data_IF_340683556780
#
_entry.id   IF_340683556780
#
_cell.length_a   1.000
_cell.length_b   1.000
_cell.length_c   1.000
_cell.angle_alpha   90.00
_cell.angle_beta   90.00
_cell.angle_gamma   90.00
#
_symmetry.space_group_name_H-M   'P 1'
#
loop_
_entity.id
_entity.type
_entity.pdbx_description
1 polymer ?
#
# COMPACT_ATOMS: atom_id res chain seq x y z
N UNK A 1 16.04 -22.71 -6.59
CA UNK A 1 17.24 -21.61 -7.01
C UNK A 1 17.23 -21.54 -8.07
N UNK A 2 17.04 -22.68 -9.13
CA UNK A 2 16.65 -22.42 -10.08
C UNK A 2 15.31 -21.37 -10.61
N UNK A 3 14.68 -22.02 -10.04
CA UNK A 3 12.97 -20.95 -10.11
C UNK A 3 13.20 -19.92 -9.97
N UNK A 4 13.79 -19.45 -9.01
CA UNK A 4 14.03 -18.00 -8.25
C UNK A 4 14.63 -17.42 -8.99
N UNK A 5 16.02 -17.93 -9.98
CA UNK A 5 16.48 -17.31 -11.00
C UNK A 5 15.34 -17.16 -12.62
N UNK A 6 14.67 -17.78 -12.54
CA UNK A 6 13.92 -17.81 -13.58
C UNK A 6 12.73 -16.61 -13.59
N UNK A 7 12.09 -16.47 -12.61
CA UNK A 7 11.55 -15.59 -12.73
C UNK A 7 12.01 -13.84 -12.67
N UNK A 8 13.37 -13.75 -11.62
CA UNK A 8 14.59 -13.18 -11.87
C UNK A 8 14.15 -12.52 -13.32
N UNK A 9 14.62 -13.74 -14.09
CA UNK A 9 15.06 -13.26 -15.58
C UNK A 9 13.43 -12.58 -16.21
N UNK A 10 12.37 -13.36 -15.76
CA UNK A 10 11.33 -12.96 -16.73
C UNK A 10 10.84 -11.55 -15.97
N UNK A 11 10.89 -11.26 -14.89
CA UNK A 11 11.35 -9.81 -14.63
C UNK A 11 12.28 -8.64 -15.13
N UNK A 12 13.26 -9.15 -15.05
CA UNK A 12 14.26 -8.22 -16.34
C UNK A 12 13.71 -7.97 -17.24
N UNK A 13 12.74 -8.92 -18.24
CA UNK A 13 12.64 -8.85 -19.87
C UNK A 13 11.26 -7.84 -19.51
N UNK A 14 10.87 -7.81 -18.87
CA UNK A 14 9.33 -6.42 -18.55
C UNK A 14 10.31 -5.17 -18.53
N UNK A 15 11.11 -4.83 -17.42
CA UNK A 15 11.76 -3.59 -17.35
C UNK A 15 13.32 -3.24 -16.49
N UNK A 16 14.00 -2.71 -17.19
CA UNK A 16 15.41 -2.65 -16.85
C UNK A 16 15.61 -2.44 -14.77
N UNK A 17 14.22 -1.48 -14.70
CA UNK A 17 13.95 -0.59 -13.25
C UNK A 17 13.34 -1.80 -12.53
N UNK A 18 14.13 -2.57 -11.50
CA UNK A 18 13.26 -3.43 -10.96
C UNK A 18 11.68 -3.50 -10.59
N UNK A 19 11.74 -1.84 -10.07
CA UNK A 19 10.79 -1.28 -9.25
C UNK A 19 9.27 -1.60 -10.59
N UNK A 20 9.78 -1.01 -11.70
CA UNK A 20 8.47 -0.81 -12.89
C UNK A 20 9.01 -2.68 -13.73
N UNK A 21 9.49 -3.27 -13.32
CA UNK A 21 9.38 -5.01 -13.81
C UNK A 21 8.67 -5.24 -12.27
N UNK A 22 9.16 -4.98 -11.53
CA UNK A 22 7.53 -5.65 -10.33
C UNK A 22 6.14 -5.09 -10.52
N UNK A 23 5.92 -3.76 -10.69
CA UNK A 23 4.60 -3.34 -11.14
C UNK A 23 3.55 -4.23 -12.37
N UNK A 24 4.43 -4.07 -13.59
CA UNK A 24 4.27 -4.81 -14.49
C UNK A 24 3.87 -6.41 -14.48
N UNK A 25 4.72 -6.89 -13.52
CA UNK A 25 4.39 -8.48 -13.33
C UNK A 25 3.03 -7.88 -12.49
N UNK A 26 2.95 -7.34 -11.49
CA UNK A 26 1.94 -7.76 -11.31
C UNK A 26 0.50 -7.26 -12.04
N UNK A 27 0.88 -6.75 -12.88
CA UNK A 27 -0.05 -6.17 -14.20
C UNK A 27 -0.33 -8.03 -14.72
N UNK A 28 0.54 -8.18 -15.21
CA UNK A 28 0.48 -9.38 -15.88
C UNK A 28 -0.85 -10.55 -14.95
N UNK A 29 -0.05 -10.81 -14.06
CA UNK A 29 -1.43 -10.80 -12.95
C UNK A 29 -2.55 -11.00 -12.26
N UNK A 30 -3.18 -9.87 -13.09
CA UNK A 30 -4.06 -9.05 -12.88
C UNK A 30 -4.14 -8.65 -11.68
N UNK A 31 -3.48 -8.53 -10.85
CA UNK A 31 -3.36 -8.11 -9.60
C UNK A 31 -4.00 -6.56 -9.54
N UNK A 32 -3.30 -6.02 -10.39
CA UNK A 32 -3.24 -4.27 -10.36
C UNK A 32 -3.67 -4.50 -12.11
N UNK A 33 -4.11 -3.26 -12.54
CA UNK A 33 -4.55 -2.68 -14.05
C UNK A 33 -3.87 -1.85 -14.44
N UNK A 34 -3.27 -1.69 -16.16
CA UNK A 34 -2.78 -0.46 -16.45
C UNK A 34 -2.98 0.90 -15.96
N UNK A 35 -4.09 1.04 -15.48
CA UNK A 35 -4.63 2.78 -15.09
C UNK A 35 -3.95 2.47 -13.64
N UNK A 36 -3.79 1.52 -12.59
CA UNK A 36 -3.08 1.52 -11.31
C UNK A 36 -1.38 1.63 -11.65
N UNK A 37 -0.66 1.22 -12.66
CA UNK A 37 0.39 1.51 -13.51
C UNK A 37 1.14 3.26 -13.66
N UNK A 38 -0.41 3.93 -14.37
CA UNK A 38 -0.37 4.85 -14.70
C UNK A 38 -0.30 5.95 -13.12
N UNK A 39 -0.99 5.53 -12.50
CA UNK A 39 -0.75 5.82 -11.09
C UNK A 39 0.47 6.01 -10.54
N UNK A 40 0.77 4.94 -10.37
CA UNK A 40 2.39 4.74 -10.10
C UNK A 40 3.21 5.72 -9.93
N UNK A 41 3.32 5.76 -11.67
CA UNK A 41 4.10 6.62 -12.50
C UNK A 41 3.85 7.79 -11.46
N UNK A 42 2.96 8.62 -12.19
CA UNK A 42 2.59 9.83 -11.81
C UNK A 42 2.64 9.66 -10.02
N UNK A 43 2.41 8.67 -9.15
CA UNK A 43 2.81 9.03 -7.58
C UNK A 43 4.89 9.08 -7.35
N UNK A 44 5.01 8.58 -8.43
CA UNK A 44 6.61 8.39 -8.10
C UNK A 44 6.95 9.42 -8.88
N UNK A 45 6.65 10.33 -9.43
CA UNK A 45 7.42 11.51 -10.47
C UNK A 45 7.01 12.77 -9.41
N UNK A 46 5.65 12.64 -8.58
CA UNK A 46 5.24 13.32 -7.87
C UNK A 46 6.19 13.27 -6.42
N UNK A 47 6.22 12.40 -5.91
CA UNK A 47 7.75 11.83 -4.53
C UNK A 47 8.61 12.61 -5.11
N UNK A 48 9.24 12.36 -6.34
CA UNK A 48 10.82 12.99 -6.79
C UNK A 48 10.68 14.40 -6.30
N UNK A 49 9.42 14.99 -7.31
CA UNK A 49 9.46 16.37 -7.05
C UNK A 49 9.10 17.00 -5.64
N UNK A 50 8.54 16.54 -4.63
CA UNK A 50 8.54 16.94 -3.26
C UNK A 50 9.83 16.65 -2.42
N UNK A 51 10.58 15.52 -3.28
CA UNK A 51 11.68 15.45 -2.77
C UNK A 51 13.30 16.70 -2.97
N UNK A 52 12.59 16.81 -4.64
CA UNK A 52 13.89 18.23 -4.39
C UNK A 52 13.28 20.10 -4.38
N UNK A 53 11.81 19.56 -3.89
CA UNK A 53 11.23 21.10 -3.47
C UNK A 53 10.78 20.77 -2.02
N UNK A 54 11.55 20.12 -0.99
CA UNK A 54 10.73 19.27 0.35
C UNK A 54 10.57 20.83 0.94
N UNK A 55 11.58 21.90 1.37
CA UNK A 55 11.16 23.35 1.94
C UNK A 55 10.13 24.34 1.22
N UNK A 56 9.77 23.56 0.15
CA UNK A 56 9.04 24.37 -0.40
C UNK A 56 7.57 24.21 0.16
N UNK A 57 7.17 22.43 -0.13
CA UNK A 57 5.92 22.13 0.59
C UNK A 57 5.94 21.79 2.03
N UNK A 58 7.13 22.02 3.00
CA UNK A 58 6.94 22.09 3.84
C UNK A 58 6.51 23.75 4.36
N UNK A 59 6.42 25.10 3.76
CA UNK A 59 6.29 26.17 4.16
C UNK A 59 5.15 26.32 3.09
N UNK A 60 4.52 25.87 2.18
CA UNK A 60 3.29 26.53 1.78
C UNK A 60 2.39 25.09 1.83
N UNK A 61 1.08 25.76 1.92
CA UNK A 61 -0.35 24.63 1.91
C UNK A 61 -0.50 23.67 0.67
N UNK A 62 -0.63 22.37 1.34
CA UNK A 62 -0.61 21.15 0.00
C UNK A 62 -1.57 21.80 -0.43
N UNK A 63 -1.22 21.57 -2.02
CA UNK A 63 -2.24 21.49 -2.64
C UNK A 63 -3.45 20.70 -3.25
N UNK A 64 -4.47 20.74 -3.28
CA UNK A 64 -6.14 19.82 -3.06
C UNK A 64 -5.42 18.54 -4.22
N UNK A 65 -4.92 19.05 -5.55
CA UNK A 65 -4.62 17.71 -6.64
C UNK A 65 -3.62 16.99 -5.73
N UNK A 66 -2.81 17.17 -5.09
CA UNK A 66 -1.76 16.53 -4.12
C UNK A 66 -2.55 15.34 -3.36
N UNK A 67 -3.22 16.15 -2.11
CA UNK A 67 -4.40 15.61 -1.45
C UNK A 67 -4.98 14.71 -2.25
N UNK A 68 -5.71 14.77 -2.93
CA UNK A 68 -5.91 13.82 -4.00
C UNK A 68 -5.44 12.43 -4.59
N UNK A 69 -4.07 12.97 -5.22
CA UNK A 69 -3.33 11.90 -5.32
C UNK A 69 -2.53 11.20 -4.02
N UNK A 70 -2.66 11.82 -3.13
CA UNK A 70 -2.41 10.74 -1.77
C UNK A 70 -3.18 9.83 -1.32
N UNK A 71 -4.76 10.22 -1.80
CA UNK A 71 -5.77 9.21 -1.15
C UNK A 71 -5.97 7.81 -2.22
N UNK A 72 -5.69 8.19 -3.77
CA UNK A 72 -5.50 7.34 -4.80
C UNK A 72 -4.29 6.07 -4.41
N UNK A 73 -2.93 6.77 -4.00
CA UNK A 73 -1.82 6.23 -3.78
C UNK A 73 -2.80 5.26 -2.03
N UNK A 74 -2.86 5.86 -1.23
CA UNK A 74 -3.72 4.78 -0.31
C UNK A 74 -4.67 3.82 -0.75
N UNK A 75 -5.05 3.84 -1.50
CA UNK A 75 -6.34 3.11 -2.22
C UNK A 75 -5.23 2.18 -2.94
N UNK A 76 -4.46 2.25 -3.79
CA UNK A 76 -3.80 1.71 -4.58
C UNK A 76 -2.93 0.52 -3.64
N UNK A 77 -2.06 1.22 -2.66
CA UNK A 77 -1.45 0.45 -1.66
C UNK A 77 -2.65 -0.36 -0.94
N UNK A 78 -3.72 -0.29 -0.54
CA UNK A 78 -4.56 -1.01 0.21
C UNK A 78 -5.03 -2.70 -0.89
N UNK A 79 -5.08 -2.27 -2.42
CA UNK A 79 -5.47 -3.32 -3.50
C UNK A 79 -4.49 -4.42 -3.46
N UNK A 80 -3.17 -3.77 -3.51
CA UNK A 80 -1.73 -4.60 -3.28
C UNK A 80 -1.99 -5.38 -2.16
N UNK A 81 -1.81 -4.77 -0.56
CA UNK A 81 -1.60 -5.16 0.41
C UNK A 81 -2.72 -6.36 1.15
N UNK A 82 -3.87 -6.38 0.58
CA UNK A 82 -5.14 -7.14 0.40
C UNK A 82 -5.27 -8.43 -0.22
N UNK A 83 -4.50 -8.14 -1.64
CA UNK A 83 -4.46 -9.48 -2.42
C UNK A 83 -2.96 -10.36 -2.01
N UNK A 84 -1.51 -9.57 -1.05
CA UNK A 84 -1.02 -9.91 -0.41
C UNK A 84 -1.33 -10.84 0.58
N UNK A 85 -2.15 -10.45 1.57
CA UNK A 85 -2.64 -10.93 2.62
C UNK A 85 -3.46 -12.28 2.17
N UNK A 86 -4.45 -12.15 1.37
CA UNK A 86 -4.87 -13.57 0.91
C UNK A 86 -4.45 -14.42 0.00
N UNK A 87 -3.40 -13.78 -0.52
CA UNK A 87 -2.47 -15.09 -1.75
C UNK A 87 -1.24 -15.34 -0.96
N UNK A 88 -0.71 -14.89 -0.23
CA UNK A 88 0.47 -14.90 -0.01
C UNK A 88 0.59 -15.38 1.67
N UNK A 89 0.17 -14.28 2.63
CA UNK A 89 0.43 -14.50 3.79
C UNK A 89 -0.47 -15.84 4.31
N UNK A 90 -2.11 -15.52 4.44
CA UNK A 90 -2.93 -16.32 4.69
C UNK A 90 -2.20 -18.29 4.50
N UNK A 91 -2.43 -18.22 3.12
CA UNK A 91 -1.72 -19.66 3.11
C UNK A 91 -0.47 -19.85 3.23
N UNK A 92 0.06 -19.05 3.40
CA UNK A 92 1.50 -19.49 3.81
C UNK A 92 1.44 -20.08 5.76
N UNK A 93 0.99 -18.88 6.11
CA UNK A 93 1.11 -19.37 7.38
C UNK A 93 -0.47 -19.51 8.04
N UNK A 94 -1.06 -20.84 7.87
CA UNK A 94 -2.50 -21.21 8.19
C UNK A 94 -2.55 -21.54 9.84
N UNK A 95 -1.29 -21.87 10.37
CA UNK A 95 -1.22 -22.28 12.04
C UNK A 95 -1.07 -21.34 12.50
N UNK A 96 -0.99 -19.80 12.36
CA UNK A 96 -0.76 -18.63 13.18
C UNK A 96 -1.94 -17.88 12.81
N UNK A 97 -2.64 -18.23 11.45
CA UNK A 97 -3.76 -17.68 11.41
C UNK A 97 -5.13 -18.68 11.25
N UNK A 98 -5.17 -19.03 12.90
CA UNK A 98 -6.32 -19.69 13.06
C UNK A 98 -7.31 -18.95 13.44
N UNK A 99 -8.46 -18.18 11.91
CA UNK A 99 -9.07 -17.12 12.41
C UNK A 99 -10.07 -18.01 11.22
N UNK A 100 -11.19 -18.52 12.25
CA UNK A 100 -12.73 -18.56 11.39
C UNK A 100 -13.55 -17.66 10.92
N UNK A 101 -13.95 -17.50 10.13
CA UNK A 101 -14.62 -16.57 9.07
C UNK A 101 -14.22 -15.23 8.72
N UNK A 102 -13.10 -15.28 8.02
CA UNK A 102 -11.93 -13.65 7.45
C UNK A 102 -13.23 -13.74 6.34
N UNK A 103 -13.15 -11.93 6.96
CA UNK A 103 -13.66 -11.61 5.50
C UNK A 103 -12.43 -11.08 4.55
N UNK A 104 -11.89 -11.71 3.65
CA UNK A 104 -11.08 -11.31 2.77
C UNK A 104 -11.42 -10.27 1.89
N UNK A 105 -12.56 -9.53 1.82
CA UNK A 105 -12.42 -8.09 1.57
C UNK A 105 -12.53 -6.93 2.25
N UNK A 106 -12.08 -7.28 3.47
CA UNK A 106 -12.00 -6.34 4.23
C UNK A 106 -10.61 -6.47 5.35
N UNK A 107 -9.83 -7.62 5.13
CA UNK A 107 -8.72 -8.12 5.01
C UNK A 107 -7.97 -6.38 5.02
N UNK A 108 -7.10 -6.06 5.75
CA UNK A 108 -6.11 -5.17 5.84
C UNK A 108 -4.69 -5.02 6.67
N UNK A 109 -3.72 -5.28 6.01
CA UNK A 109 -2.49 -5.16 7.06
C UNK A 109 -2.08 -3.71 7.47
N UNK A 110 -0.89 -4.05 8.45
CA UNK A 110 -0.85 -2.52 9.60
C UNK A 110 -0.41 -1.76 9.44
N UNK A 111 0.25 -1.37 7.80
CA UNK A 111 0.27 -0.24 7.21
C UNK A 111 -0.41 0.17 6.03
N UNK A 112 -1.26 -0.34 5.79
CA UNK A 112 -2.19 -0.21 5.08
C UNK A 112 -3.22 0.55 6.33
N UNK A 113 -4.01 0.13 7.27
CA UNK A 113 -4.80 0.68 8.48
C UNK A 113 -3.47 1.76 8.97
N UNK A 114 -2.27 1.85 9.55
CA UNK A 114 -1.65 3.69 9.78
C UNK A 114 -1.84 4.41 8.69
N UNK A 115 -2.36 3.99 7.43
CA UNK A 115 -2.12 5.11 5.87
C UNK A 115 -3.21 5.93 5.66
N UNK A 116 -4.44 4.89 6.11
CA UNK A 116 -6.15 5.23 6.48
C UNK A 116 -6.41 5.85 7.52
N UNK A 117 -5.36 5.86 8.97
CA UNK A 117 -5.44 6.73 9.86
C UNK A 117 -5.10 8.21 9.60
N UNK A 118 -3.47 7.83 9.17
CA UNK A 118 -3.04 9.14 8.53
C UNK A 118 -3.63 10.09 7.24
N UNK A 119 -4.42 9.75 6.50
CA UNK A 119 -5.24 10.18 5.77
C UNK A 119 -6.48 10.92 5.94
N UNK A 120 -7.06 10.02 7.13
CA UNK A 120 -7.79 10.82 7.90
C UNK A 120 -7.58 12.07 8.98
N UNK A 121 -6.81 11.98 9.21
CA UNK A 121 -6.11 13.18 10.33
C UNK A 121 -5.84 14.35 9.25
N UNK A 122 -5.30 14.35 7.78
CA UNK A 122 -5.18 15.19 7.07
C UNK A 122 -5.94 15.56 6.43
N UNK A 123 -7.14 14.91 6.50
CA UNK A 123 -8.93 15.38 5.88
C UNK A 123 -9.30 16.00 6.87
N UNK A 124 -8.91 16.61 7.61
CA UNK A 124 -9.75 17.05 8.56
C UNK A 124 -10.89 16.47 9.12
N UNK A 125 -10.94 15.18 9.40
CA UNK A 125 -11.74 14.73 9.72
C UNK A 125 -11.15 14.21 11.09
N UNK A 126 -11.61 14.88 12.07
CA UNK A 126 -11.19 14.53 13.55
C UNK A 126 -11.37 13.07 13.63
N UNK A 127 -10.53 12.61 13.65
CA UNK A 127 -10.17 11.03 14.20
C UNK A 127 -11.45 10.53 14.54
N UNK A 128 -12.41 10.06 14.29
CA UNK A 128 -13.56 9.48 14.54
C UNK A 128 -13.67 8.36 15.89
N UNK A 129 -13.97 8.63 17.05
CA UNK A 129 -13.62 7.60 17.65
C UNK A 129 -13.32 6.20 17.69
N UNK A 130 -13.86 6.18 16.51
CA UNK A 130 -13.66 4.87 16.22
C UNK A 130 -12.32 4.25 15.77
N UNK A 131 -11.70 5.11 14.87
CA UNK A 131 -10.23 5.75 14.43
C UNK A 131 -9.06 5.40 15.54
N UNK A 132 -9.91 5.82 16.75
CA UNK A 132 -8.72 6.26 18.07
C UNK A 132 -8.95 4.57 18.52
N UNK A 133 -10.26 4.03 18.80
CA UNK A 133 -10.15 2.88 18.91
C UNK A 133 -9.42 1.68 18.27
N UNK A 134 -9.24 1.69 16.96
CA UNK A 134 -8.87 0.60 15.98
C UNK A 134 -6.96 0.84 16.59
N UNK A 135 -6.69 1.77 16.65
CA UNK A 135 -5.57 2.18 16.72
C UNK A 135 -5.17 1.65 18.58
N UNK A 136 -6.09 2.45 19.09
CA UNK A 136 -5.93 1.44 20.27
C UNK A 136 -5.69 -0.06 21.07
N UNK A 137 -6.60 -0.50 19.81
CA UNK A 137 -6.26 -1.99 19.73
C UNK A 137 -5.49 -2.48 19.40
N UNK A 138 -4.65 -1.93 18.17
CA UNK A 138 -3.51 -2.23 17.67
C UNK A 138 -2.44 -2.08 18.88
N UNK A 139 -2.62 -0.63 19.45
CA UNK A 139 -1.36 -0.52 20.36
C UNK A 139 -1.22 -1.76 21.54
N UNK A 140 -2.57 -2.29 22.19
CA UNK A 140 -2.83 -3.41 22.70
C UNK A 140 -2.46 -4.82 22.24
N UNK A 141 -2.53 -5.19 21.13
CA UNK A 141 -2.13 -6.02 20.58
C UNK A 141 -0.43 -6.00 20.36
N UNK A 142 0.16 -4.86 19.99
CA UNK A 142 1.66 -4.80 19.86
C UNK A 142 2.27 -5.22 21.68
N UNK A 143 1.95 -4.49 22.46
CA UNK A 143 1.85 -4.65 24.26
C UNK A 143 1.76 -6.53 24.67
N UNK A 144 0.90 -6.96 23.78
CA UNK A 144 0.64 -9.06 24.62
C UNK A 144 1.14 -9.37 23.68
N UNK A 145 2.05 -9.41 22.86
CA UNK A 145 3.15 -10.08 22.13
C UNK A 145 4.58 -9.76 22.11
#
# INVERSE_FOLDING_TARGET
MTEVLAQYKELKDLDSHIKDASFLWAVNHEIVDISDYSLYDQLRKKRNEITHNLLDYACKDIPKEDLELFQRMTLLYQKIDRWWINEVELPTNPEEYQLPDVDHDRVVGNQSLILSYVEKLILGDNASESSTEILKMFIRYCESN
#
